data_IF_670577117719
#
_entry.id   IF_670577117719
#
_cell.length_a   1.000
_cell.length_b   1.000
_cell.length_c   1.000
_cell.angle_alpha   90.00
_cell.angle_beta   90.00
_cell.angle_gamma   90.00
#
_symmetry.space_group_name_H-M   'P 1'
#
loop_
_entity.id
_entity.type
_entity.pdbx_description
1 polymer ?
#
# COMPACT_ATOMS: atom_id res chain seq x y z
N UNK A 1 8.29 0.30 -7.34
CA UNK A 1 8.51 -0.21 -5.67
C UNK A 1 8.65 1.28 -5.11
N UNK A 2 7.78 1.31 -4.34
CA UNK A 2 7.76 2.41 -3.64
C UNK A 2 7.92 2.37 -2.17
N UNK A 3 9.27 1.78 -1.77
CA UNK A 3 9.76 1.42 -0.11
C UNK A 3 9.48 3.07 0.93
N UNK A 4 9.69 2.38 1.87
CA UNK A 4 9.54 3.79 3.31
C UNK A 4 10.42 5.08 2.74
N UNK A 5 11.78 4.76 2.42
CA UNK A 5 12.66 5.75 1.88
C UNK A 5 13.18 5.57 0.53
N UNK A 6 12.76 4.81 -0.61
CA UNK A 6 13.35 5.51 -1.70
C UNK A 6 12.03 4.96 -2.60
N UNK A 7 12.08 5.45 -3.99
CA UNK A 7 11.58 4.94 -4.57
C UNK A 7 12.08 4.53 -5.91
N UNK A 8 12.31 2.95 -6.44
CA UNK A 8 12.70 2.61 -6.94
C UNK A 8 12.28 1.59 -8.58
N UNK A 9 12.57 1.53 -9.49
CA UNK A 9 11.88 1.35 -10.85
C UNK A 9 13.09 0.47 -11.62
N UNK A 10 12.50 -0.82 -12.47
CA UNK A 10 13.40 -1.50 -13.11
C UNK A 10 12.59 -1.60 -14.48
N UNK A 11 12.93 -2.22 -15.28
CA UNK A 11 13.10 -2.40 -16.88
C UNK A 11 13.79 -4.08 -16.72
N UNK A 12 12.39 -5.02 -16.81
CA UNK A 12 12.62 -6.17 -16.99
C UNK A 12 12.28 -6.23 -18.61
N UNK A 13 12.81 -7.44 -19.51
CA UNK A 13 12.51 -7.85 -20.46
C UNK A 13 11.32 -9.14 -20.07
N UNK A 14 11.02 -10.05 -21.43
CA UNK A 14 9.49 -11.03 -21.18
C UNK A 14 10.05 -12.05 -20.51
N UNK A 15 11.49 -12.55 -19.98
CA UNK A 15 11.85 -13.71 -19.49
C UNK A 15 12.34 -13.47 -18.49
N UNK A 16 11.89 -11.95 -17.84
CA UNK A 16 12.01 -11.28 -16.30
C UNK A 16 13.70 -11.14 -16.19
N UNK A 17 14.32 -11.11 -16.85
CA UNK A 17 15.81 -10.66 -16.46
C UNK A 17 15.38 -9.14 -16.51
N UNK A 18 15.99 -8.70 -15.84
CA UNK A 18 16.62 -6.76 -15.13
C UNK A 18 17.67 -6.71 -16.30
N UNK A 19 17.14 -5.63 -16.99
CA UNK A 19 18.20 -4.72 -18.10
C UNK A 19 18.70 -3.50 -17.26
N UNK A 20 17.81 -2.53 -16.68
CA UNK A 20 18.31 -1.71 -15.65
C UNK A 20 17.65 -1.63 -14.73
N UNK A 21 18.08 -0.54 -14.11
CA UNK A 21 17.24 0.08 -12.50
C UNK A 21 17.68 1.57 -12.17
N UNK A 22 16.86 2.41 -11.42
CA UNK A 22 17.20 3.45 -11.35
C UNK A 22 16.36 3.35 -9.66
N UNK A 23 16.71 4.06 -8.72
CA UNK A 23 16.58 4.71 -7.27
C UNK A 23 16.84 5.41 -7.16
N UNK A 24 16.06 6.28 -6.33
CA UNK A 24 15.88 7.70 -5.91
C UNK A 24 15.23 7.64 -4.42
N UNK A 25 15.72 8.82 -3.14
CA UNK A 25 15.18 8.56 -2.05
C UNK A 25 14.36 9.87 -1.68
N UNK A 26 13.49 9.37 -0.98
CA UNK A 26 12.37 10.57 -0.41
C UNK A 26 12.39 10.21 1.00
N UNK A 27 11.67 11.71 1.23
CA UNK A 27 11.69 12.09 2.54
C UNK A 27 10.54 11.15 4.00
N UNK A 28 11.44 10.72 4.61
CA UNK A 28 9.69 10.43 5.74
C UNK A 28 10.28 11.53 6.88
N UNK A 29 8.89 12.19 6.99
CA UNK A 29 9.12 13.30 7.87
C UNK A 29 8.44 12.66 9.07
N UNK A 30 9.30 12.55 10.19
CA UNK A 30 8.75 12.09 11.48
C UNK A 30 8.41 13.49 12.64
N UNK A 31 7.61 13.15 13.31
CA UNK A 31 7.52 14.03 14.70
C UNK A 31 6.97 13.42 16.01
N UNK A 32 6.54 14.12 17.06
CA UNK A 32 6.14 13.72 18.09
C UNK A 32 4.79 12.63 18.06
N UNK A 33 5.12 11.86 19.05
CA UNK A 33 3.68 10.98 18.93
C UNK A 33 3.45 9.88 17.93
N UNK A 34 4.89 9.42 17.47
CA UNK A 34 4.94 8.24 16.52
C UNK A 34 4.28 8.71 15.24
N UNK A 35 4.29 9.91 14.86
CA UNK A 35 3.47 10.45 13.53
C UNK A 35 5.05 10.26 12.38
N UNK A 36 4.48 9.34 11.54
CA UNK A 36 4.98 9.54 10.15
C UNK A 36 4.40 10.06 9.25
N UNK A 37 5.11 10.67 8.17
CA UNK A 37 4.34 11.38 7.16
C UNK A 37 5.31 11.48 5.74
N UNK A 38 4.15 10.71 4.81
CA UNK A 38 5.05 11.39 2.97
C UNK A 38 5.03 12.85 2.71
N UNK A 39 5.28 12.97 1.58
CA UNK A 39 4.41 13.23 0.36
C UNK A 39 4.48 12.79 -0.83
N UNK A 40 2.74 13.09 -1.41
CA UNK A 40 2.50 12.06 -2.56
C UNK A 40 3.19 12.82 -3.71
N UNK A 41 3.52 14.14 -4.03
CA UNK A 41 4.28 15.01 -5.05
C UNK A 41 5.39 14.34 -5.38
N UNK A 42 6.36 14.51 -3.95
CA UNK A 42 7.75 13.98 -3.98
C UNK A 42 8.00 12.58 -4.13
N UNK A 43 6.91 11.64 -3.94
CA UNK A 43 6.92 9.99 -4.18
C UNK A 43 6.63 10.33 -5.75
N UNK A 44 5.45 10.65 -6.45
CA UNK A 44 5.62 11.23 -7.90
C UNK A 44 6.17 11.44 -8.63
N UNK A 45 7.29 12.68 -8.35
CA UNK A 45 8.53 12.88 -8.77
C UNK A 45 9.46 11.80 -9.06
N UNK A 46 9.68 11.43 -7.95
CA UNK A 46 10.73 10.19 -7.22
C UNK A 46 10.18 8.97 -8.37
N UNK A 47 9.07 8.34 -8.52
CA UNK A 47 8.82 7.50 -9.54
C UNK A 47 8.77 7.85 -10.70
N UNK A 48 8.55 9.06 -11.09
CA UNK A 48 8.27 9.65 -12.92
C UNK A 48 10.24 9.55 -13.51
N UNK A 49 10.69 10.63 -12.33
CA UNK A 49 12.42 10.19 -12.29
C UNK A 49 13.00 8.77 -12.37
N UNK A 50 12.73 7.46 -11.69
CA UNK A 50 12.95 6.62 -12.10
C UNK A 50 12.81 5.73 -13.10
N UNK A 51 11.37 5.72 -13.17
CA UNK A 51 11.00 5.20 -15.13
C UNK A 51 12.01 6.01 -16.27
N UNK A 52 11.99 7.23 -16.04
CA UNK A 52 12.79 7.97 -17.07
C UNK A 52 14.35 7.05 -16.82
N UNK A 53 14.91 7.61 -15.79
CA UNK A 53 16.15 6.88 -15.61
C UNK A 53 16.37 5.66 -16.14
N UNK A 54 15.56 4.57 -15.69
CA UNK A 54 15.87 2.94 -15.73
C UNK A 54 15.45 2.65 -17.42
N UNK A 55 14.64 3.25 -18.03
CA UNK A 55 14.45 3.25 -19.86
C UNK A 55 15.88 4.10 -20.48
N UNK A 56 16.27 4.94 -20.10
CA UNK A 56 17.62 5.59 -20.52
C UNK A 56 18.77 4.45 -20.53
N UNK A 57 18.69 4.18 -19.17
CA UNK A 57 19.83 3.26 -18.70
C UNK A 57 19.98 1.90 -19.22
N UNK A 58 18.74 1.31 -19.27
CA UNK A 58 18.19 -0.01 -20.47
C UNK A 58 18.55 0.20 -21.92
N UNK A 59 18.53 1.43 -22.91
CA UNK A 59 19.10 1.71 -23.77
C UNK A 59 17.90 1.41 -24.63
N UNK A 60 16.90 0.89 -24.24
CA UNK A 60 15.13 0.79 -25.36
C UNK A 60 14.19 1.71 -25.33
N UNK A 61 13.71 1.82 -26.38
CA UNK A 61 13.06 2.83 -26.93
C UNK A 61 11.92 3.00 -25.67
N UNK A 62 11.30 4.25 -25.45
CA UNK A 62 9.83 4.49 -24.38
C UNK A 62 8.96 3.90 -24.81
N UNK A 63 9.05 3.38 -26.24
CA UNK A 63 7.72 3.03 -27.20
C UNK A 63 7.67 1.02 -27.10
N UNK A 64 9.26 0.71 -26.91
CA UNK A 64 9.22 -0.86 -26.30
C UNK A 64 8.59 -1.10 -25.35
N UNK A 65 7.81 -0.38 -24.23
CA UNK A 65 7.54 -0.78 -22.52
C UNK A 65 6.33 -1.20 -23.05
N UNK A 66 6.16 -2.40 -22.49
CA UNK A 66 4.95 -3.10 -22.94
C UNK A 66 3.90 -2.53 -21.37
N UNK A 67 4.04 -2.24 -20.35
CA UNK A 67 3.50 -2.09 -19.62
C UNK A 67 4.14 -1.64 -18.06
N UNK A 68 3.45 -1.16 -17.13
CA UNK A 68 4.06 -0.47 -15.86
C UNK A 68 3.01 -1.45 -14.60
N UNK A 69 4.09 -1.94 -13.79
CA UNK A 69 3.44 -2.19 -12.33
C UNK A 69 3.78 -1.61 -11.66
N UNK A 70 2.81 -1.11 -10.52
CA UNK A 70 3.24 -0.57 -9.12
C UNK A 70 3.14 -1.28 -7.85
N UNK A 71 3.80 -1.37 -7.17
CA UNK A 71 4.36 -2.08 -5.66
C UNK A 71 4.30 -1.09 -4.93
N UNK A 72 3.83 -1.15 -3.50
CA UNK A 72 4.17 0.16 -2.92
C UNK A 72 3.92 -0.26 -1.08
N UNK A 73 4.47 0.41 0.04
CA UNK A 73 4.00 0.32 1.30
C UNK A 73 2.35 0.74 1.45
N UNK A 74 2.03 0.11 2.40
CA UNK A 74 0.33 0.29 2.42
C UNK A 74 0.28 1.32 3.45
N UNK A 75 0.34 2.86 2.90
CA UNK A 75 0.71 4.16 3.38
C UNK A 75 -0.27 4.49 2.90
N UNK A 76 -1.38 5.68 3.89
CA UNK A 76 -2.67 6.20 3.26
C UNK A 76 -2.58 7.37 2.85
N UNK A 77 -2.89 7.58 1.66
CA UNK A 77 -2.91 9.10 1.13
C UNK A 77 -3.90 9.96 0.91
N UNK A 78 -4.35 10.72 1.50
CA UNK A 78 -5.49 11.31 1.46
C UNK A 78 -5.45 13.00 0.14
N UNK A 79 -6.19 12.88 -0.62
CA UNK A 79 -6.66 14.47 -1.47
C UNK A 79 -7.92 14.68 -1.31
N UNK A 80 -8.13 15.86 -1.62
CA UNK A 80 -9.05 16.67 -1.53
C UNK A 80 -9.67 16.34 -2.97
N UNK A 81 -10.61 17.43 -3.51
CA UNK A 81 -11.19 18.29 -4.80
C UNK A 81 -10.21 18.41 -5.43
N UNK A 82 -10.03 18.37 -6.95
CA UNK A 82 -8.87 18.70 -7.50
C UNK A 82 -7.71 18.19 -7.69
N UNK A 83 -7.70 17.08 -7.05
CA UNK A 83 -6.61 16.44 -6.87
C UNK A 83 -5.34 17.21 -5.65
N UNK A 84 -6.19 17.71 -4.96
CA UNK A 84 -5.11 18.57 -4.27
C UNK A 84 -4.95 17.98 -2.77
N UNK A 85 -3.73 17.76 -2.52
CA UNK A 85 -3.29 16.83 -1.25
C UNK A 85 -3.36 17.63 0.01
N UNK A 86 -3.80 16.98 1.06
CA UNK A 86 -4.75 17.50 2.11
C UNK A 86 -3.60 16.98 3.51
N UNK A 87 -3.03 18.15 4.35
CA UNK A 87 -2.35 17.73 5.49
C UNK A 87 -2.68 16.75 6.22
N UNK A 88 -2.49 15.70 6.15
CA UNK A 88 -2.84 14.82 7.59
C UNK A 88 -2.60 15.24 8.96
N UNK A 89 -0.86 15.79 8.79
CA UNK A 89 -0.15 16.08 10.13
C UNK A 89 -0.59 17.60 11.08
N UNK A 90 -0.11 17.65 11.85
CA UNK A 90 -0.30 19.32 12.79
C UNK A 90 0.63 20.29 12.32
N UNK A 91 1.41 20.14 11.31
CA UNK A 91 1.94 21.43 10.20
C UNK A 91 1.02 22.02 9.33
N UNK A 92 -0.20 21.60 8.67
CA UNK A 92 -1.08 22.21 7.61
C UNK A 92 -0.31 22.38 6.70
N UNK A 93 0.91 21.62 6.24
CA UNK A 93 1.37 21.42 5.32
C UNK A 93 1.11 20.26 4.46
N UNK A 94 0.89 20.60 3.20
CA UNK A 94 -0.36 19.81 1.66
C UNK A 94 0.16 19.08 1.64
N UNK A 95 2.01 19.14 1.58
CA UNK A 95 2.65 18.10 1.02
C UNK A 95 2.92 16.77 1.60
N UNK A 96 2.68 17.29 2.96
CA UNK A 96 2.36 16.11 3.73
C UNK A 96 1.52 15.31 3.81
N UNK A 97 0.72 14.40 3.01
CA UNK A 97 -1.02 13.99 2.79
C UNK A 97 -0.64 12.81 2.82
N UNK A 98 0.23 12.22 3.14
CA UNK A 98 0.73 10.67 3.77
C UNK A 98 0.41 9.88 5.07
N UNK A 99 -0.11 9.16 5.30
CA UNK A 99 0.26 8.97 7.01
C UNK A 99 0.66 7.32 6.12
N UNK A 100 2.13 7.02 6.75
CA UNK A 100 3.18 6.25 6.70
C UNK A 100 2.35 4.92 7.38
N UNK A 101 2.51 3.76 6.83
CA UNK A 101 2.29 2.30 7.30
C UNK A 101 2.69 2.54 8.50
N UNK A 102 3.81 2.52 9.06
CA UNK A 102 4.21 2.32 10.37
C UNK A 102 4.12 3.39 11.60
N UNK A 103 3.33 4.73 10.82
CA UNK A 103 2.26 5.33 12.18
C UNK A 103 1.77 4.76 12.42
N UNK A 104 1.86 5.40 14.26
CA UNK A 104 0.69 4.76 15.53
C UNK A 104 0.12 5.74 15.87
N UNK A 105 -0.43 6.92 15.36
CA UNK A 105 -1.07 7.80 15.88
C UNK A 105 -2.46 7.36 16.14
N UNK A 106 -2.82 6.48 15.28
CA UNK A 106 -4.37 6.03 15.67
C UNK A 106 -4.57 4.56 16.42
N UNK A 107 -3.65 4.84 17.70
CA UNK A 107 -3.54 3.74 18.53
C UNK A 107 -5.12 3.35 19.39
N UNK A 108 -5.03 4.62 19.72
CA UNK A 108 -6.60 4.91 20.72
C UNK A 108 -7.77 4.55 19.48
N UNK A 109 -7.55 4.64 18.40
CA UNK A 109 -8.60 4.79 17.39
C UNK A 109 -8.89 2.65 17.05
N UNK A 110 -8.18 2.46 16.89
CA UNK A 110 -7.45 0.87 17.14
C UNK A 110 -8.18 0.51 17.89
N UNK A 111 -7.80 0.53 19.50
CA UNK A 111 -8.22 0.09 20.58
C UNK A 111 -10.07 0.35 20.23
N UNK A 112 -10.34 1.35 20.08
CA UNK A 112 -11.61 1.58 20.03
C UNK A 112 -12.34 0.45 19.60
N UNK A 113 -12.31 0.19 17.95
CA UNK A 113 -12.50 -0.38 17.19
C UNK A 113 -12.58 -1.91 17.48
N UNK A 114 -11.40 -2.80 18.43
CA UNK A 114 -11.28 -3.43 18.82
C UNK A 114 -12.17 -4.25 19.89
N UNK A 115 -12.19 -2.84 21.11
CA UNK A 115 -13.48 -3.47 21.77
C UNK A 115 -14.96 -3.37 21.29
N UNK A 116 -15.19 -3.32 19.72
CA UNK A 116 -16.38 -3.39 19.33
C UNK A 116 -16.77 -4.99 19.14
N UNK A 117 -15.79 -5.69 18.97
CA UNK A 117 -15.44 -7.10 18.45
C UNK A 117 -16.52 -7.51 17.51
N UNK A 118 -16.88 -6.51 16.72
CA UNK A 118 -17.06 -6.40 15.33
C UNK A 118 -16.91 -8.09 14.48
N UNK A 119 -17.63 -9.02 13.91
CA UNK A 119 -17.20 -10.10 13.20
C UNK A 119 -16.28 -9.54 12.17
N UNK A 120 -15.81 -8.80 11.52
CA UNK A 120 -15.18 -8.12 10.70
C UNK A 120 -13.63 -8.41 10.73
N UNK A 121 -13.14 -8.25 12.33
CA UNK A 121 -12.12 -8.43 12.41
C UNK A 121 -11.69 -9.76 13.02
N UNK A 122 -12.23 -10.46 12.40
CA UNK A 122 -11.73 -12.32 12.54
C UNK A 122 -10.88 -12.12 11.14
N UNK A 123 -11.16 -11.38 10.04
CA UNK A 123 -10.61 -11.37 8.87
C UNK A 123 -9.17 -10.47 9.15
N UNK A 124 -9.19 -10.14 10.19
CA UNK A 124 -7.58 -8.90 10.60
C UNK A 124 -6.84 -9.80 11.58
N UNK A 125 -6.79 -10.94 11.81
CA UNK A 125 -6.41 -11.74 12.87
C UNK A 125 -6.75 -11.42 14.39
N UNK A 126 -8.50 -11.16 13.83
CA UNK A 126 -9.05 -10.91 15.60
C UNK A 126 -8.89 -9.53 15.95
N UNK A 127 -7.87 -8.75 15.57
CA UNK A 127 -7.69 -7.02 16.19
C UNK A 127 -6.85 -6.30 15.17
N UNK A 128 -7.69 -5.26 14.85
CA UNK A 128 -7.26 -4.15 13.83
C UNK A 128 -6.06 -3.49 14.58
N UNK A 129 -4.58 -3.64 13.66
CA UNK A 129 -3.71 -2.67 14.35
C UNK A 129 -3.46 -0.94 13.54
N UNK A 130 -3.10 -0.23 14.78
CA UNK A 130 -3.25 1.00 14.32
C UNK A 130 -2.33 1.56 12.79
N UNK A 131 -1.62 0.16 12.04
CA UNK A 131 -0.77 0.33 11.27
C UNK A 131 -2.09 0.49 9.75
N UNK A 132 -3.59 0.22 9.92
CA UNK A 132 -4.77 -0.24 9.02
C UNK A 132 -5.21 1.07 9.03
N UNK A 133 -5.70 1.06 7.54
CA UNK A 133 -6.68 2.16 7.42
C UNK A 133 -7.40 3.14 8.13
N UNK A 134 -8.69 1.98 8.76
CA UNK A 134 -9.88 2.32 9.44
C UNK A 134 -9.35 3.08 10.47
N UNK A 135 -8.41 2.98 11.39
CA UNK A 135 -8.23 3.53 12.39
C UNK A 135 -7.50 4.62 12.36
N UNK A 136 -6.58 4.89 11.44
CA UNK A 136 -6.22 6.34 10.46
C UNK A 136 -6.94 7.25 9.80
N UNK A 137 -8.29 6.44 8.96
CA UNK A 137 -9.48 7.48 8.75
C UNK A 137 -10.23 7.75 10.19
N UNK A 138 -10.15 6.78 11.15
CA UNK A 138 -10.79 7.27 12.15
C UNK A 138 -10.44 8.51 13.26
N UNK A 139 -8.90 8.31 13.03
CA UNK A 139 -8.10 9.05 13.77
C UNK A 139 -8.39 10.67 12.75
N UNK A 140 -8.06 10.24 11.63
CA UNK A 140 -8.30 11.98 10.67
C UNK A 140 -9.87 12.25 11.12
N UNK A 141 -10.98 12.05 11.25
CA UNK A 141 -12.46 12.37 11.58
C UNK A 141 -12.51 12.99 12.76
N UNK A 142 -11.59 12.42 13.91
CA UNK A 142 -11.68 12.90 15.20
C UNK A 142 -10.48 14.18 15.47
N UNK A 143 -9.54 13.75 14.97
CA UNK A 143 -8.23 14.89 15.55
C UNK A 143 -8.42 16.00 14.17
N UNK A 144 -8.56 15.86 12.96
CA UNK A 144 -8.86 16.46 11.90
C UNK A 144 -10.04 16.46 11.17
N UNK A 145 -10.98 16.90 11.75
CA UNK A 145 -12.54 16.73 10.90
C UNK A 145 -12.93 17.79 10.10
N UNK A 146 -12.16 18.65 9.52
CA UNK A 146 -11.80 19.84 8.43
C UNK A 146 -11.52 18.91 7.14
N UNK A 147 -10.35 18.24 7.25
CA UNK A 147 -9.24 17.34 6.42
C UNK A 147 -10.33 16.27 6.05
N UNK A 148 -10.77 14.95 6.55
CA UNK A 148 -11.79 14.37 6.76
C UNK A 148 -12.87 14.78 5.75
N UNK A 149 -13.56 15.29 6.38
CA UNK A 149 -15.00 16.44 5.17
C UNK A 149 -14.35 16.56 4.07
N UNK A 150 -13.00 17.35 3.76
CA UNK A 150 -12.52 17.52 2.53
C UNK A 150 -11.89 16.59 1.72
N UNK A 151 -11.63 15.40 2.41
CA UNK A 151 -11.04 14.25 1.68
C UNK A 151 -12.15 13.90 0.02
N UNK A 152 -11.72 13.82 -0.59
CA UNK A 152 -12.58 13.49 -1.66
C UNK A 152 -12.17 11.94 -1.78
N UNK A 153 -10.93 11.29 -1.60
CA UNK A 153 -10.11 10.27 -1.80
C UNK A 153 -9.36 9.91 -0.67
N UNK A 154 -9.26 8.22 -0.06
CA UNK A 154 -8.77 8.22 0.82
C UNK A 154 -7.93 6.81 -0.32
N UNK A 155 -6.45 6.65 -0.56
CA UNK A 155 -6.00 5.61 -1.39
C UNK A 155 -4.73 4.95 -0.38
N UNK A 156 -5.00 3.57 -1.14
CA UNK A 156 -3.88 3.16 -0.52
C UNK A 156 -2.42 3.58 -1.35
N UNK A 157 -1.06 3.86 -0.54
CA UNK A 157 -0.57 4.10 -2.17
C UNK A 157 -0.27 3.94 -3.15
N UNK A 158 -0.33 2.24 -3.49
CA UNK A 158 -0.26 1.31 -4.63
C UNK A 158 -1.77 2.08 -5.52
N UNK A 159 -2.90 2.21 -5.11
CA UNK A 159 -3.84 2.44 -5.57
C UNK A 159 -4.02 4.03 -6.08
N UNK A 160 -3.21 5.28 -5.62
CA UNK A 160 -2.97 6.59 -5.44
C UNK A 160 -2.03 6.62 -6.89
N UNK A 161 -1.22 5.57 -7.11
CA UNK A 161 -0.16 5.51 -8.14
C UNK A 161 -1.10 5.17 -9.55
N UNK A 162 -1.28 3.71 -9.11
CA UNK A 162 -2.36 3.81 -10.44
C UNK A 162 -3.35 5.10 -10.59
N UNK A 163 -4.11 5.16 -9.98
CA UNK A 163 -5.01 6.34 -10.13
C UNK A 163 -4.36 7.70 -10.97
N UNK A 164 -3.28 7.93 -10.09
CA UNK A 164 -2.38 9.51 -10.68
C UNK A 164 -2.06 8.84 -12.43
N UNK A 165 -1.79 7.69 -12.42
CA UNK A 165 -1.05 7.31 -13.71
C UNK A 165 -2.08 7.60 -14.79
N UNK A 166 -3.64 7.23 -14.51
CA UNK A 166 -4.67 6.46 -15.18
C UNK A 166 -5.77 7.47 -15.17
N UNK A 167 -6.26 8.20 -14.37
CA UNK A 167 -7.34 8.69 -14.01
C UNK A 167 -8.25 7.60 -13.64
N UNK A 168 -8.02 6.16 -13.17
CA UNK A 168 -8.67 4.99 -13.19
C UNK A 168 -8.93 4.85 -11.25
N UNK A 169 -9.96 4.99 -11.21
CA UNK A 169 -10.28 5.09 -9.50
C UNK A 169 -10.20 3.36 -8.91
N UNK A 170 -10.33 2.36 -9.65
CA UNK A 170 -10.37 1.11 -9.48
C UNK A 170 -9.31 1.04 -7.67
N UNK A 171 -9.45 0.15 -6.83
CA UNK A 171 -9.05 -0.59 -5.91
C UNK A 171 -8.49 -1.73 -6.14
N UNK A 172 -7.04 -2.02 -5.67
CA UNK A 172 -6.51 -3.35 -5.35
C UNK A 172 -7.44 -4.28 -4.21
N UNK A 173 -7.68 -5.30 -5.06
CA UNK A 173 -8.27 -6.30 -3.75
C UNK A 173 -7.18 -6.87 -2.83
N UNK A 174 -5.64 -6.82 -3.42
CA UNK A 174 -4.69 -6.85 -2.10
C UNK A 174 -4.80 -5.31 -1.12
N UNK A 175 -4.64 -4.84 -1.24
CA UNK A 175 -5.01 -3.12 -0.58
C UNK A 175 -6.05 -3.45 0.41
N UNK A 176 -7.20 -3.46 -0.45
CA UNK A 176 -8.41 -3.22 0.47
C UNK A 176 -8.70 -4.34 1.69
N UNK A 177 -8.37 -5.05 0.65
CA UNK A 177 -8.66 -6.91 1.93
C UNK A 177 -7.89 -7.04 3.18
N UNK A 178 -6.60 -6.32 2.55
CA UNK A 178 -5.44 -6.36 4.00
C UNK A 178 -5.57 -5.32 5.20
N UNK A 179 -5.73 -4.23 4.63
CA UNK A 179 -5.71 -3.08 5.72
C UNK A 179 -7.23 -1.92 5.72
N UNK A 180 -7.92 -2.07 4.93
CA UNK A 180 -9.06 -1.69 4.92
C UNK A 180 -10.51 -2.37 5.60
N UNK A 181 -10.25 -3.90 5.63
CA UNK A 181 -11.00 -4.70 5.95
C UNK A 181 -12.27 -5.08 5.07
N UNK A 182 -12.09 -4.77 3.31
CA UNK A 182 -13.16 -5.28 2.47
C UNK A 182 -13.27 -7.09 2.46
N UNK A 183 -14.56 -7.33 2.20
CA UNK A 183 -14.66 -9.00 2.64
C UNK A 183 -14.27 -9.19 0.88
N UNK A 184 -13.58 -9.69 0.54
CA UNK A 184 -13.11 -9.65 -1.06
C UNK A 184 -14.04 -11.04 -1.30
N UNK A 185 -13.72 -11.99 -0.19
CA UNK A 185 -14.67 -13.36 -0.96
C UNK A 185 -16.06 -13.18 -0.63
N UNK A 186 -16.79 -12.11 -0.08
CA UNK A 186 -18.24 -11.92 -0.70
C UNK A 186 -18.70 -10.12 -1.41
N UNK A 187 -17.25 -9.86 -2.25
CA UNK A 187 -16.70 -8.71 -2.62
C UNK A 187 -18.27 -7.48 -2.38
N UNK A 188 -17.58 -7.13 -0.94
CA UNK A 188 -18.47 -6.10 -0.64
C UNK A 188 -17.59 -5.07 1.21
N UNK A 189 -17.82 -3.94 1.07
CA UNK A 189 -17.71 -3.54 2.13
C UNK A 189 -18.75 -3.54 3.18
N UNK A 190 -18.66 -3.90 4.56
CA UNK A 190 -20.01 -4.37 5.69
C UNK A 190 -20.23 -3.16 6.27
N UNK A 191 -21.13 -2.32 5.63
CA UNK A 191 -21.54 -1.04 6.31
C UNK A 191 -21.90 -1.10 7.62
N UNK A 192 -22.29 -2.12 8.60
CA UNK A 192 -22.54 -2.10 9.51
C UNK A 192 -21.01 -1.98 10.60
N UNK A 193 -20.00 -2.87 10.19
CA UNK A 193 -18.72 -2.49 10.94
C UNK A 193 -18.41 -0.98 9.96
N UNK A 194 -18.73 0.08 9.60
CA UNK A 194 -18.09 1.10 9.37
C UNK A 194 -19.17 2.43 10.29
N UNK A 195 -20.04 1.95 10.71
CA UNK A 195 -21.06 2.62 11.36
C UNK A 195 -20.70 2.42 12.69
N UNK A 196 -20.60 0.96 13.27
CA UNK A 196 -20.08 0.88 14.55
C UNK A 196 -18.65 1.49 14.87
N UNK A 197 -18.21 1.46 14.35
CA UNK A 197 -16.60 2.01 14.30
C UNK A 197 -16.58 3.74 14.22
N UNK A 198 -17.84 4.53 13.85
CA UNK A 198 -18.12 5.51 13.62
C UNK A 198 -18.09 6.44 12.34
N UNK A 199 -17.65 5.97 11.26
CA UNK A 199 -17.25 6.11 9.90
C UNK A 199 -18.19 6.22 9.54
N UNK A 200 -19.63 6.26 10.11
CA UNK A 200 -21.26 5.84 9.08
C UNK A 200 -20.65 6.30 7.74
N UNK A 201 -20.49 7.84 7.29
CA UNK A 201 -20.66 8.64 6.37
C UNK A 201 -20.31 8.13 5.29
N UNK A 202 -18.82 6.79 5.33
CA UNK A 202 -18.18 6.38 3.93
C UNK A 202 -19.36 5.09 3.43
N UNK A 203 -19.65 4.98 4.66
CA UNK A 203 -21.08 3.76 4.42
C UNK A 203 -22.43 4.37 3.62
N UNK A 204 -22.39 5.61 4.03
CA UNK A 204 -23.91 6.56 4.18
C UNK A 204 -23.64 6.71 1.86
N UNK A 205 -22.49 7.11 1.55
CA UNK A 205 -22.07 7.44 0.80
C UNK A 205 -21.49 6.63 -0.12
N UNK A 206 -22.11 5.60 0.12
CA UNK A 206 -21.58 4.04 -0.95
C UNK A 206 -20.83 3.59 -0.66
N UNK A 207 -19.34 3.92 -0.11
CA UNK A 207 -17.82 3.81 -0.01
C UNK A 207 -17.04 4.57 -1.03
N UNK A 208 -17.85 5.47 -1.46
CA UNK A 208 -17.32 6.50 -3.00
C UNK A 208 -15.84 6.95 -2.90
N UNK A 209 -15.55 7.84 -1.19
CA UNK A 209 -14.32 7.92 -1.21
C UNK A 209 -13.30 6.88 -0.53
N UNK A 210 -13.43 5.37 -0.34
CA UNK A 210 -12.65 4.47 -0.45
C UNK A 210 -12.51 3.54 -1.31
N UNK A 211 -13.43 3.83 -2.42
CA UNK A 211 -13.48 2.90 -3.46
C UNK A 211 -14.99 1.78 -3.39
N UNK A 212 -15.19 1.66 -4.76
CA UNK A 212 -16.44 0.88 -5.26
C UNK A 212 -15.87 -0.38 -6.64
N UNK A 213 -15.07 0.06 -7.11
CA UNK A 213 -14.70 -1.07 -7.96
C UNK A 213 -13.36 -2.04 -7.62
N UNK A 214 -13.42 -2.55 -7.21
CA UNK A 214 -12.49 -3.38 -6.49
C UNK A 214 -12.27 -4.47 -7.47
N UNK A 215 -10.38 -4.52 -7.93
CA UNK A 215 -9.98 -5.86 -8.90
C UNK A 215 -8.93 -6.12 -8.46
N UNK A 216 -8.43 -7.16 -9.22
CA UNK A 216 -7.48 -8.42 -8.75
C UNK A 216 -6.24 -7.31 -9.20
N UNK A 217 -4.78 -7.55 -8.58
CA UNK A 217 -3.82 -6.98 -9.17
C UNK A 217 -3.68 -7.76 -10.18
N UNK A 218 -2.91 -7.09 -11.15
CA UNK A 218 -2.34 -7.04 -12.38
C UNK A 218 -3.78 -6.47 -13.67
N UNK A 219 -4.65 -6.37 -13.15
CA UNK A 219 -5.84 -5.82 -14.40
C UNK A 219 -5.73 -4.55 -14.74
N UNK A 220 -5.72 -4.39 -16.01
CA UNK A 220 -5.43 -3.28 -16.62
C UNK A 220 -6.22 -1.76 -16.19
N UNK A 221 -5.66 -1.15 -15.89
CA UNK A 221 -6.11 0.47 -14.88
C UNK A 221 -6.91 1.13 -16.41
N UNK A 222 -7.83 1.35 -16.09
CA UNK A 222 -8.54 2.25 -17.70
C UNK A 222 -7.56 2.07 -18.93
N UNK A 223 -7.55 3.37 -19.84
CA UNK A 223 -6.72 2.96 -21.08
C UNK A 223 -5.39 3.50 -20.91
N UNK A 224 -4.79 3.14 -19.87
CA UNK A 224 -3.06 3.10 -19.43
C UNK A 224 -3.10 4.13 -19.22
N UNK A 225 -1.57 4.69 -19.19
CA UNK A 225 -1.31 6.41 -19.16
C UNK A 225 -1.69 7.05 -19.75
N UNK A 226 -2.54 8.08 -18.41
CA UNK A 226 -3.12 9.31 -19.32
C UNK A 226 -2.04 10.35 -20.04
N UNK A 227 -2.31 11.45 -20.30
CA UNK A 227 -1.44 13.03 -21.17
C UNK A 227 -0.39 12.84 -20.59
N UNK A 228 -0.71 13.34 -18.90
CA UNK A 228 0.17 13.81 -18.14
C UNK A 228 1.20 12.96 -17.62
N UNK A 229 0.48 12.28 -17.08
CA UNK A 229 1.43 10.63 -16.80
C UNK A 229 2.52 10.64 -17.95
N UNK A 230 2.14 10.44 -18.63
CA UNK A 230 2.82 9.49 -20.20
C UNK A 230 4.10 10.72 -20.09
N UNK A 231 3.41 12.21 -20.09
CA UNK A 231 4.54 13.08 -20.34
C UNK A 231 5.63 13.20 -19.29
N UNK A 232 5.21 13.30 -18.18
CA UNK A 232 5.61 12.93 -16.99
C UNK A 232 6.80 12.22 -16.39
N UNK A 233 6.35 10.67 -17.05
CA UNK A 233 6.91 9.82 -17.19
C UNK A 233 7.73 9.30 -18.52
N UNK A 234 7.88 10.09 -19.60
CA UNK A 234 8.44 10.41 -20.40
C UNK A 234 7.90 8.74 -21.66
N UNK A 235 7.15 8.29 -21.26
CA UNK A 235 6.05 7.39 -22.07
C UNK A 235 5.44 7.38 -23.13
N UNK A 236 5.38 6.04 -23.90
CA UNK A 236 3.17 6.95 -25.11
C UNK A 236 2.60 7.14 -24.25
N UNK A 237 1.31 7.70 -24.45
CA UNK A 237 0.56 7.60 -24.05
C UNK A 237 -0.87 6.36 -24.26
N UNK A 238 -1.41 5.90 -23.13
CA UNK A 238 -2.26 4.63 -23.47
C UNK A 238 -1.26 3.41 -22.92
N UNK A 239 0.18 3.79 -22.68
CA UNK A 239 1.08 2.66 -22.19
C UNK A 239 0.40 2.09 -20.66
N UNK A 240 0.19 0.24 -21.06
CA UNK A 240 -0.51 -0.31 -20.14
C UNK A 240 0.10 -0.10 -18.62
N UNK A 241 -1.23 0.26 -17.98
CA UNK A 241 -1.15 0.05 -15.85
C UNK A 241 -1.64 -0.89 -15.69
N UNK A 242 -1.05 -1.99 -14.76
CA UNK A 242 -2.09 -2.63 -13.96
C UNK A 242 -2.06 -2.13 -12.68
N UNK A 243 -2.73 -2.41 -12.20
CA UNK A 243 -3.65 -2.61 -10.84
C UNK A 243 -2.28 -3.56 -9.85
N UNK A 244 -1.50 -2.13 -8.99
CA UNK A 244 -0.89 -2.81 -7.54
C UNK A 244 -0.79 -3.29 -6.72
N UNK A 245 0.03 -3.59 -5.96
CA UNK A 245 -0.33 -4.41 -4.73
C UNK A 245 0.60 -3.51 -3.57
N UNK A 246 0.31 -4.23 -2.52
CA UNK A 246 1.59 -3.87 -1.35
C UNK A 246 2.70 -4.25 -1.47
N UNK A 247 3.78 -4.16 -1.39
CA UNK A 247 4.97 -4.28 -1.64
C UNK A 247 5.49 -5.21 -0.94
N UNK A 248 5.46 -5.53 0.07
CA UNK A 248 5.55 -7.04 0.79
C UNK A 248 4.95 -8.26 0.10
N UNK A 249 3.45 -7.78 -0.51
CA UNK A 249 2.85 -9.19 -1.55
C UNK A 249 3.37 -9.33 -2.74
N UNK A 250 4.25 -8.32 -3.13
CA UNK A 250 4.79 -8.27 -4.67
C UNK A 250 5.97 -9.10 -4.54
N UNK A 251 6.79 -8.91 -2.93
CA UNK A 251 7.78 -9.72 -3.19
C UNK A 251 7.26 -10.93 -2.80
N UNK A 252 6.63 -11.27 -2.14
CA UNK A 252 5.72 -12.83 -1.33
C UNK A 252 5.64 -13.36 -3.44
N UNK A 253 5.36 -12.94 -3.90
CA UNK A 253 4.71 -13.34 -5.48
C UNK A 253 6.08 -13.97 -6.13
N UNK A 254 6.83 -12.89 -5.95
CA UNK A 254 8.66 -13.03 -6.58
C UNK A 254 8.55 -13.86 -5.67
N UNK A 255 9.14 -14.44 -4.48
CA UNK A 255 9.67 -15.45 -4.08
C UNK A 255 9.03 -16.58 -4.01
N UNK A 256 7.59 -16.69 -4.19
CA UNK A 256 7.12 -18.06 -3.92
C UNK A 256 6.52 -18.87 -5.53
N UNK A 257 6.71 -17.62 -6.09
CA UNK A 257 5.84 -17.44 -7.27
C UNK A 257 4.55 -17.63 -7.02
N UNK A 258 3.49 -17.84 -8.63
CA UNK A 258 1.97 -17.88 -8.54
C UNK A 258 1.66 -19.48 -8.17
N UNK A 259 0.23 -19.42 -8.49
CA UNK A 259 -0.28 -20.96 -8.30
C UNK A 259 0.39 -22.46 -7.44
N UNK A 260 0.53 -23.20 -8.22
CA UNK A 260 1.60 -24.38 -6.90
C UNK A 260 2.58 -24.01 -6.36
N UNK A 261 2.99 -23.21 -6.41
CA UNK A 261 4.12 -22.19 -6.26
C UNK A 261 4.15 -21.62 -4.84
N UNK A 262 3.09 -20.78 -4.39
CA UNK A 262 1.97 -20.48 -3.46
C UNK A 262 1.56 -20.48 -2.73
N UNK A 263 0.51 -22.06 -2.97
CA UNK A 263 0.41 -23.11 -1.79
C UNK A 263 1.26 -24.19 -1.16
N UNK A 264 2.25 -24.15 -1.68
CA UNK A 264 3.61 -25.56 -1.20
C UNK A 264 4.36 -24.47 -0.54
N UNK A 265 4.60 -22.96 -0.63
CA UNK A 265 5.96 -22.61 -0.05
C UNK A 265 5.45 -21.51 0.73
N UNK A 266 6.22 -20.90 1.59
CA UNK A 266 5.86 -19.63 2.60
C UNK A 266 6.92 -18.72 1.72
N UNK A 267 6.72 -17.49 2.03
CA UNK A 267 7.01 -16.36 1.40
C UNK A 267 7.72 -16.13 2.33
N UNK A 268 9.28 -15.46 2.75
CA UNK A 268 9.58 -14.70 3.76
C UNK A 268 10.48 -13.46 3.14
N UNK A 269 10.10 -12.03 3.26
CA UNK A 269 10.18 -10.78 3.13
C UNK A 269 11.07 -10.42 3.92
N UNK A 270 12.39 -10.15 3.92
CA UNK A 270 13.49 -9.33 5.18
C UNK A 270 13.85 -8.17 4.92
N UNK A 271 13.79 -7.68 5.55
CA UNK A 271 15.05 -6.24 5.29
C UNK A 271 14.61 -5.59 6.91
N UNK A 272 14.64 -3.92 6.82
CA UNK A 272 14.66 -3.52 8.26
C UNK A 272 13.11 -4.37 8.93
N UNK A 273 12.36 -4.74 8.64
CA UNK A 273 11.16 -5.75 9.18
C UNK A 273 11.27 -6.62 8.17
N UNK A 274 10.43 -7.92 8.86
CA UNK A 274 10.07 -8.93 8.20
C UNK A 274 8.27 -9.27 8.09
N UNK A 275 8.49 -10.35 6.95
CA UNK A 275 6.93 -11.02 6.72
C UNK A 275 6.85 -11.97 6.45
N UNK A 276 6.25 -13.15 6.82
CA UNK A 276 5.99 -14.27 6.61
C UNK A 276 4.78 -14.45 5.89
N UNK A 277 4.64 -15.13 4.78
CA UNK A 277 3.23 -15.35 3.71
C UNK A 277 2.73 -16.71 3.77
N UNK A 278 1.43 -17.32 4.12
CA UNK A 278 1.28 -18.36 3.36
C UNK A 278 0.09 -18.47 2.82
N UNK A 279 0.19 -18.80 1.38
CA UNK A 279 -1.60 -19.41 1.01
C UNK A 279 -1.89 -20.80 0.88
N UNK A 280 -3.37 -20.48 1.12
CA UNK A 280 -3.99 -21.61 1.64
C UNK A 280 -5.46 -21.54 0.56
N UNK A 281 -6.10 -22.46 0.11
CA UNK A 281 -7.49 -22.67 -0.66
C UNK A 281 -8.34 -22.36 0.16
N UNK A 282 -8.58 -22.60 1.25
CA UNK A 282 -9.86 -22.36 2.53
C UNK A 282 -9.26 -21.47 3.40
N UNK A 283 -10.22 -20.74 3.79
CA UNK A 283 -10.28 -19.91 4.69
C UNK A 283 -9.25 -20.49 6.32
N UNK A 284 -8.08 -20.43 6.41
CA UNK A 284 -7.43 -20.77 7.90
C UNK A 284 -7.85 -19.16 9.00
N UNK A 285 -7.81 -19.88 10.01
CA UNK A 285 -8.18 -18.45 10.90
C UNK A 285 -7.09 -18.80 12.23
N UNK A 286 -6.28 -17.98 12.14
CA UNK A 286 -5.39 -18.74 13.12
C UNK A 286 -4.79 -17.38 14.56
N UNK A 287 -5.49 -17.64 15.61
CA UNK A 287 -5.45 -16.07 16.80
C UNK A 287 -4.02 -15.50 16.40
N UNK A 288 -3.89 -14.26 16.68
CA UNK A 288 -2.87 -13.54 16.43
C UNK A 288 -2.38 -13.55 15.09
N UNK A 289 -2.27 -14.36 13.85
CA UNK A 289 -1.91 -13.88 12.55
C UNK A 289 -2.66 -12.97 12.06
N UNK A 290 -2.18 -12.26 10.92
CA UNK A 290 -3.14 -11.54 10.18
C UNK A 290 -3.65 -12.62 9.01
N UNK A 291 -5.33 -11.57 8.39
CA UNK A 291 -6.18 -12.57 7.27
C UNK A 291 -6.78 -13.64 8.22
N UNK A 292 -7.56 -14.30 7.60
CA UNK A 292 -7.05 -15.15 6.09
C UNK A 292 -7.98 -14.04 5.16
N UNK A 293 -6.37 -13.54 4.11
CA UNK A 293 -7.04 -12.43 3.18
C UNK A 293 -7.52 -12.95 1.88
N UNK A 294 -8.73 -13.12 1.49
CA UNK A 294 -9.05 -13.40 0.08
C UNK A 294 -8.89 -13.08 -1.14
N UNK A 295 -7.90 -13.04 -2.15
CA UNK A 295 -7.46 -12.89 -3.15
C UNK A 295 -6.35 -11.51 -3.15
N UNK A 296 -5.82 -11.46 -1.63
CA UNK A 296 -4.75 -10.62 -1.74
C UNK A 296 -3.59 -10.82 -2.09
N UNK A 297 -3.11 -12.34 -2.42
CA UNK A 297 -1.21 -11.81 -2.99
C UNK A 297 -1.92 -12.61 -4.13
N UNK A 298 -2.26 -13.76 -4.23
CA UNK A 298 -2.78 -14.74 -5.52
C UNK A 298 -4.29 -14.83 -5.72
N UNK A 299 -4.97 -14.40 -7.00
CA UNK A 299 -6.60 -14.21 -7.07
C UNK A 299 -6.54 -15.88 -6.95
N UNK A 300 -8.32 -15.83 -6.37
CA UNK A 300 -9.10 -16.99 -5.60
C UNK A 300 -8.67 -17.77 -4.54
N UNK A 301 -7.12 -17.44 -3.74
CA UNK A 301 -6.43 -18.04 -2.73
C UNK A 301 -6.62 -17.05 -1.12
N UNK A 302 -6.54 -17.67 -0.26
CA UNK A 302 -6.19 -17.15 1.17
C UNK A 302 -5.27 -16.63 1.54
N UNK A 303 -4.87 -16.11 2.13
CA UNK A 303 -3.55 -15.69 2.44
C UNK A 303 -3.28 -15.16 3.89
N UNK A 304 -2.54 -15.40 4.71
CA UNK A 304 -2.15 -15.49 6.20
C UNK A 304 -1.18 -15.20 6.18
N UNK A 305 -0.85 -14.40 7.26
CA UNK A 305 0.34 -12.88 7.17
C UNK A 305 1.07 -13.14 8.50
N UNK A 306 2.19 -13.37 8.70
CA UNK A 306 3.08 -12.67 10.49
C UNK A 306 4.13 -11.53 9.99
N UNK A 307 3.84 -10.47 10.43
CA UNK A 307 4.71 -9.52 10.51
C UNK A 307 5.57 -9.37 11.66
N UNK A 308 7.13 -8.76 11.58
CA UNK A 308 7.89 -8.20 12.36
C UNK A 308 8.47 -7.00 12.33
N UNK A 309 7.81 -6.03 12.83
CA UNK A 309 7.97 -4.46 12.49
C UNK A 309 9.82 -4.28 13.02
N UNK A 310 10.50 -4.97 13.52
CA UNK A 310 12.48 -4.72 13.90
C UNK A 310 12.53 -6.09 13.65
N UNK A 311 13.17 -6.49 12.41
CA UNK A 311 14.18 -7.47 11.99
C UNK A 311 15.72 -6.93 11.82
N UNK A 312 15.80 -7.11 10.29
CA UNK A 312 17.26 -6.45 10.05
C UNK A 312 17.23 -5.02 11.26
N UNK A 313 16.36 -4.54 11.43
CA UNK A 313 16.80 -3.18 12.48
C UNK A 313 16.86 -3.62 13.73
N UNK A 314 16.65 -4.84 14.35
CA UNK A 314 17.09 -5.70 15.87
C UNK A 314 18.38 -5.91 15.32
N UNK A 315 18.96 -6.70 14.09
CA UNK A 315 19.99 -7.16 14.69
C UNK A 315 20.85 -5.84 14.08
N UNK A 316 20.88 -4.32 13.55
CA UNK A 316 21.59 -3.88 13.24
C UNK A 316 21.76 -3.06 15.00
N UNK A 317 20.61 -3.36 15.75
CA UNK A 317 20.73 -2.36 17.24
C UNK A 317 21.44 -3.33 17.70
N UNK A 318 21.30 -4.83 18.11
CA UNK A 318 22.41 -5.38 18.36
C UNK A 318 23.69 -5.31 18.49
N UNK A 319 24.31 -5.26 16.87
CA UNK A 319 25.27 -5.30 16.52
C UNK A 319 25.63 -3.80 16.89
N UNK A 320 25.05 -2.78 17.32
CA UNK A 320 25.44 -1.74 17.77
C UNK A 320 25.63 -1.68 18.96
N UNK A 321 25.56 -2.79 20.11
CA UNK A 321 26.27 -2.70 21.01
C UNK A 321 27.44 -3.93 21.15
N UNK A 322 27.91 -4.46 20.58
CA UNK A 322 29.00 -4.54 20.17
C UNK A 322 30.57 -3.85 20.51
N UNK A 323 31.30 -3.80 21.16
CA UNK A 323 32.46 -2.87 21.35
C UNK A 323 33.21 -2.78 20.10
N UNK A 324 33.39 -3.27 19.39
CA UNK A 324 33.55 -2.85 17.73
C UNK A 324 33.21 -2.64 16.96
N UNK A 325 31.86 -2.18 17.61
CA UNK A 325 30.75 -1.71 16.44
C UNK A 325 30.76 -0.27 15.54
N UNK A 326 32.07 0.35 16.43
CA UNK A 326 32.40 1.38 15.85
C UNK A 326 33.69 1.10 14.51
N UNK A 327 34.31 -0.02 14.49
CA UNK A 327 35.47 -0.34 13.72
C UNK A 327 34.67 -1.00 12.38
N UNK A 328 33.58 -1.55 12.15
CA UNK A 328 32.86 -2.40 11.29
C UNK A 328 31.95 -1.16 10.45
#
# INVERSE_FOLDING_TARGET
DVGSGSVRAGVFNLRGELLAHATREITLFRSAGNKVEQSSREIWQAVCYCIKTAVANAGVSPSSIAGIGFDATCSLVVIGDNDVPLAVGPSDDADRNIIVWMDHRATGQAEKINATGHPVLRYVGGKISPEMQTPKILWLKENRPHIYQQARHFFDLADYLTWRSTGDEARSVCTVTCKWTYLAHEQRWDAGYFRQIGLAELADENFVRIGQRIVDPGTPCGEGLCATAAEEMGLPIGTPVAVGMIDAHAGGIGTVGVLNGAVNNMAYVFGTSSCTMTTTQEAVFVPGVWGPYYSAMVPGYWLSEGGQSAAGAAIDQQLSFHPAAAEA
#
